data_IF_995121276243
#
_entry.id   IF_995121276243
#
_cell.length_a   1.000
_cell.length_b   1.000
_cell.length_c   1.000
_cell.angle_alpha   90.00
_cell.angle_beta   90.00
_cell.angle_gamma   90.00
#
_symmetry.space_group_name_H-M   'P 1'
#
loop_
_entity.id
_entity.type
_entity.pdbx_description
1 polymer ?
#
# COMPACT_ATOMS: atom_id res chain seq x y z
N UNK A 1 -8.53 -1.90 13.40
CA UNK A 1 -8.21 -2.26 12.14
C UNK A 1 -6.16 -3.25 12.26
N UNK A 2 -5.90 -4.02 11.25
CA UNK A 2 -4.80 -4.85 11.40
C UNK A 2 -4.10 -3.35 10.89
N UNK A 3 -2.70 -3.76 11.61
CA UNK A 3 -1.77 -2.52 11.20
C UNK A 3 -1.21 -2.80 9.89
N UNK A 4 -0.57 -1.70 9.30
CA UNK A 4 0.24 -2.12 7.83
C UNK A 4 1.51 -3.28 7.76
N UNK A 5 2.36 -3.69 9.09
CA UNK A 5 3.17 -4.80 9.12
C UNK A 5 2.67 -5.69 9.43
N UNK A 6 1.32 -6.40 10.06
CA UNK A 6 0.83 -6.98 10.22
C UNK A 6 -0.02 -8.03 9.00
N UNK A 7 -0.27 -6.67 8.77
CA UNK A 7 -1.13 -7.28 7.10
C UNK A 7 0.16 -7.82 5.60
N UNK A 8 1.35 -7.47 6.26
CA UNK A 8 2.47 -7.88 5.42
C UNK A 8 2.69 -9.00 5.86
N UNK A 9 3.08 -9.55 7.15
CA UNK A 9 2.82 -10.42 7.68
C UNK A 9 2.30 -11.82 7.10
N UNK A 10 0.81 -11.44 6.85
CA UNK A 10 0.30 -12.39 6.06
C UNK A 10 0.38 -13.23 5.29
N UNK A 11 1.55 -12.35 4.12
CA UNK A 11 2.01 -12.38 3.01
C UNK A 11 3.58 -13.38 3.39
N UNK A 12 4.00 -12.84 4.03
CA UNK A 12 6.04 -13.21 4.39
C UNK A 12 5.86 -12.74 6.02
N UNK A 13 6.16 -13.86 6.74
CA UNK A 13 6.93 -13.16 8.40
C UNK A 13 8.08 -11.92 7.87
N UNK A 14 8.77 -12.28 6.98
CA UNK A 14 9.83 -11.12 6.98
C UNK A 14 9.56 -9.97 6.82
N UNK A 15 8.41 -9.62 6.08
CA UNK A 15 7.55 -8.69 5.79
C UNK A 15 7.15 -7.44 7.22
N UNK A 16 6.96 -8.37 8.03
CA UNK A 16 6.61 -8.10 9.24
C UNK A 16 7.63 -7.84 10.07
N UNK A 17 8.52 -8.47 10.24
CA UNK A 17 9.90 -7.76 10.64
C UNK A 17 10.59 -7.01 10.53
N UNK A 18 10.89 -6.99 8.95
CA UNK A 18 11.75 -6.06 8.06
C UNK A 18 10.31 -4.72 7.58
N UNK A 19 9.43 -4.53 7.96
CA UNK A 19 9.03 -3.57 7.92
C UNK A 19 9.56 -2.28 7.85
N UNK A 20 9.52 -1.53 6.40
CA UNK A 20 10.02 -0.02 6.31
C UNK A 20 9.63 0.90 6.14
N UNK A 21 8.15 0.79 5.08
CA UNK A 21 7.19 1.59 4.68
C UNK A 21 6.03 0.31 4.17
N UNK A 22 4.64 1.35 3.93
CA UNK A 22 4.06 0.59 2.62
C UNK A 22 3.76 1.74 1.60
N UNK A 23 3.48 1.66 0.43
CA UNK A 23 2.72 2.26 -0.43
C UNK A 23 1.26 2.21 -0.28
N UNK A 24 0.43 2.70 -0.10
CA UNK A 24 -0.90 2.51 0.18
C UNK A 24 -1.40 3.53 -0.78
N UNK A 25 -2.93 3.06 -1.61
CA UNK A 25 -3.99 3.90 -2.41
C UNK A 25 -5.02 3.62 -2.05
N UNK A 26 -6.25 4.65 -1.92
CA UNK A 26 -7.73 4.14 -1.65
C UNK A 26 -7.96 3.33 -3.07
N UNK A 27 -8.82 2.32 -2.71
CA UNK A 27 -9.29 1.53 -3.99
C UNK A 27 -9.94 2.37 -5.25
N UNK A 28 -10.63 3.44 -4.50
CA UNK A 28 -11.31 4.39 -5.11
C UNK A 28 -10.48 4.78 -5.99
N UNK A 29 -9.69 5.90 -5.40
CA UNK A 29 -8.72 6.71 -6.15
C UNK A 29 -7.78 5.69 -7.21
N UNK A 30 -7.62 4.55 -6.84
CA UNK A 30 -6.66 3.44 -7.77
C UNK A 30 -7.41 2.89 -9.09
N UNK A 31 -8.54 3.05 -8.89
CA UNK A 31 -9.76 3.16 -10.14
C UNK A 31 -9.72 4.10 -11.10
N UNK A 32 -10.27 5.20 -10.03
CA UNK A 32 -10.36 6.48 -11.08
C UNK A 32 -9.23 6.60 -11.54
N UNK A 33 -8.17 6.76 -11.19
CA UNK A 33 -6.87 6.89 -11.71
C UNK A 33 -6.48 5.98 -12.61
N UNK A 34 -7.19 4.67 -12.40
CA UNK A 34 -6.97 3.29 -13.79
C UNK A 34 -5.15 2.86 -13.27
N UNK A 35 -4.17 3.55 -12.50
CA UNK A 35 -2.94 2.48 -12.63
C UNK A 35 -2.44 3.03 -11.69
N UNK A 36 -1.56 2.82 -10.66
CA UNK A 36 -0.41 2.97 -9.67
C UNK A 36 0.53 4.12 -10.06
N UNK A 37 1.02 4.28 -11.23
CA UNK A 37 1.70 5.08 -11.71
C UNK A 37 0.85 6.51 -11.63
N UNK A 38 -0.32 6.76 -12.40
CA UNK A 38 -1.25 8.00 -12.20
C UNK A 38 -1.55 8.09 -11.34
N UNK A 39 -1.72 7.38 -10.16
CA UNK A 39 -2.34 7.68 -9.07
C UNK A 39 -0.83 8.27 -7.93
N UNK A 40 0.26 7.80 -8.62
CA UNK A 40 1.59 8.37 -7.58
C UNK A 40 1.90 9.83 -8.30
N UNK A 41 1.66 10.18 -9.26
CA UNK A 41 1.80 11.52 -10.11
C UNK A 41 0.73 12.62 -9.51
N UNK A 42 -0.31 12.03 -9.18
CA UNK A 42 -0.95 12.89 -8.83
C UNK A 42 -1.32 13.29 -7.01
N UNK A 43 -0.17 12.42 -6.49
CA UNK A 43 -0.07 12.86 -4.93
C UNK A 43 -0.89 11.44 -3.88
N UNK A 44 -1.48 10.07 -4.08
CA UNK A 44 -2.57 9.95 -3.85
C UNK A 44 -1.80 8.40 -3.09
N UNK A 45 -0.79 8.53 -3.86
CA UNK A 45 -0.26 7.19 -2.95
C UNK A 45 0.78 7.69 -1.82
N UNK A 46 0.40 7.25 -0.47
CA UNK A 46 0.63 7.76 0.62
C UNK A 46 1.02 6.48 1.40
#
# INVERSE_FOLDING_TARGET
GTKAPQAAGKIHSDFERGFIRAEVVAFDDLMACGNMNAAKEKGLVR
#
